data_IF_326937087683
#
_entry.id   IF_326937087683
#
_cell.length_a   1.000
_cell.length_b   1.000
_cell.length_c   1.000
_cell.angle_alpha   90.00
_cell.angle_beta   90.00
_cell.angle_gamma   90.00
#
_symmetry.space_group_name_H-M   'P 1'
#
loop_
_entity.id
_entity.type
_entity.pdbx_description
1 polymer ?
#
# COMPACT_ATOMS: atom_id res chain seq x y z
N UNK A 1 5.62 7.18 -10.19
CA UNK A 1 5.45 6.84 -9.22
C UNK A 1 3.53 7.76 -9.69
N UNK A 2 3.82 8.66 -10.96
CA UNK A 2 2.46 9.10 -11.04
C UNK A 2 1.00 8.42 -11.70
N UNK A 3 1.04 7.42 -12.28
CA UNK A 3 0.34 6.55 -13.15
C UNK A 3 -1.12 6.10 -11.92
N UNK A 4 -0.41 5.20 -10.20
CA UNK A 4 -1.30 5.21 -9.42
C UNK A 4 -2.40 5.92 -9.40
N UNK A 5 -1.15 7.09 -8.79
CA UNK A 5 -2.15 8.39 -7.90
C UNK A 5 -3.22 9.03 -9.14
N UNK A 6 -2.67 9.10 -10.58
CA UNK A 6 -3.75 9.38 -11.77
C UNK A 6 -4.59 8.91 -12.00
N UNK A 7 -5.40 7.18 -11.89
CA UNK A 7 -5.90 6.38 -11.63
C UNK A 7 -6.97 6.04 -10.86
N UNK A 8 -6.25 5.93 -9.28
CA UNK A 8 -6.85 5.95 -7.92
C UNK A 8 -7.16 7.50 -7.14
N UNK A 9 -6.37 8.16 -7.86
CA UNK A 9 -6.72 9.66 -6.80
C UNK A 9 -6.67 9.23 -5.24
N UNK A 10 -8.02 10.22 -4.60
CA UNK A 10 -7.74 10.21 -3.39
C UNK A 10 -8.81 9.38 -1.98
N UNK A 11 -9.04 8.41 -3.32
CA UNK A 11 -10.00 6.96 -3.06
C UNK A 11 -9.34 6.30 -2.10
N UNK A 12 -10.09 6.29 -1.02
CA UNK A 12 -10.45 5.70 0.19
C UNK A 12 -10.82 4.10 -0.18
N UNK A 13 -9.92 3.02 0.52
CA UNK A 13 -10.27 1.56 0.79
C UNK A 13 -11.55 1.40 1.77
N UNK A 14 -11.81 2.21 2.29
CA UNK A 14 -13.14 2.32 3.10
C UNK A 14 -14.35 2.49 2.30
N UNK A 15 -14.04 3.66 1.31
CA UNK A 15 -15.21 3.44 -0.01
C UNK A 15 -15.31 3.01 -0.64
N UNK A 16 -14.29 1.99 -0.87
CA UNK A 16 -14.61 0.84 -2.09
C UNK A 16 -16.19 0.42 -1.72
N UNK A 17 -16.67 -0.43 -2.71
CA UNK A 17 -18.11 -0.90 -2.68
C UNK A 17 -17.85 -2.56 -2.54
N UNK A 18 -16.95 -3.60 -1.97
CA UNK A 18 -16.53 -4.01 -1.59
C UNK A 18 -15.68 -4.29 -0.76
N UNK A 19 -15.44 -5.09 0.59
CA UNK A 19 -14.29 -5.34 1.61
C UNK A 19 -13.16 -5.90 0.99
N UNK A 20 -12.52 -4.73 0.49
CA UNK A 20 -10.79 -4.65 -0.02
C UNK A 20 -9.79 -4.82 1.03
N UNK A 21 -8.66 -5.89 1.04
CA UNK A 21 -7.95 -6.31 2.27
C UNK A 21 -6.44 -6.04 1.60
N UNK A 22 -5.51 -5.76 1.53
CA UNK A 22 -3.97 -5.31 0.91
C UNK A 22 -3.07 -5.98 2.33
N UNK A 23 -2.56 -6.76 1.51
CA UNK A 23 -1.36 -7.75 2.70
C UNK A 23 -0.14 -7.12 1.63
N UNK A 24 0.70 -6.45 2.46
CA UNK A 24 2.36 -6.56 2.61
C UNK A 24 3.05 -7.00 3.70
N UNK A 25 4.25 -7.16 3.16
CA UNK A 25 5.60 -7.96 3.86
C UNK A 25 6.25 -6.39 4.50
N UNK A 26 6.50 -6.35 5.76
CA UNK A 26 7.35 -5.24 6.69
C UNK A 26 8.87 -6.28 6.24
N UNK A 27 9.76 -5.29 5.80
CA UNK A 27 10.96 -6.63 5.81
C UNK A 27 11.84 -6.27 7.06
N UNK A 28 11.81 -5.26 8.10
CA UNK A 28 12.27 -4.65 8.93
C UNK A 28 11.52 -5.15 10.28
N UNK A 29 10.34 -5.04 10.40
CA UNK A 29 9.51 -5.96 11.17
C UNK A 29 9.30 -7.29 11.04
N UNK A 30 9.61 -7.76 10.00
CA UNK A 30 9.56 -9.18 9.43
C UNK A 30 8.36 -9.55 9.86
N UNK A 31 6.99 -9.09 9.43
CA UNK A 31 5.64 -9.06 9.46
C UNK A 31 4.64 -8.64 8.80
N UNK A 32 4.19 -8.87 8.62
CA UNK A 32 2.51 -9.48 7.72
C UNK A 32 1.77 -8.51 8.37
N UNK A 33 1.70 -7.07 7.09
CA UNK A 33 0.91 -6.10 7.36
C UNK A 33 -0.37 -6.04 6.34
N UNK A 34 -1.10 -5.33 6.98
CA UNK A 34 -2.51 -5.87 6.50
C UNK A 34 -3.41 -4.45 6.66
N UNK A 35 -2.89 -3.74 5.12
CA UNK A 35 -3.85 -2.44 4.88
C UNK A 35 -5.30 -2.47 4.59
N UNK A 36 -6.55 -2.15 5.55
CA UNK A 36 -7.68 -2.23 5.71
C UNK A 36 -8.47 -0.56 5.67
N UNK A 37 -7.73 0.50 5.51
CA UNK A 37 -7.75 1.69 5.71
C UNK A 37 -6.78 2.53 4.90
N UNK A 38 -6.75 3.68 4.60
CA UNK A 38 -6.31 4.86 4.03
C UNK A 38 -6.64 4.84 2.41
N UNK A 39 -5.60 5.85 1.93
CA UNK A 39 -5.48 5.82 0.67
C UNK A 39 -4.84 4.84 -0.51
N UNK A 40 -5.80 4.27 -0.95
CA UNK A 40 -5.76 3.13 -2.06
C UNK A 40 -4.50 3.36 -2.99
N UNK A 41 -4.11 4.24 -3.83
CA UNK A 41 -3.19 4.38 -4.43
C UNK A 41 -1.77 4.40 -3.41
N UNK A 42 -1.48 4.58 -2.04
CA UNK A 42 -0.86 4.65 -1.51
C UNK A 42 -0.48 2.74 -0.90
N UNK A 43 -1.44 2.65 -0.40
CA UNK A 43 -1.38 0.99 -0.24
C UNK A 43 -0.89 -0.07 -1.23
N UNK A 44 -1.43 0.70 -2.34
CA UNK A 44 -1.14 -0.24 -3.89
C UNK A 44 0.38 -0.31 -4.10
N UNK A 45 0.83 1.39 -3.63
CA UNK A 45 2.59 1.19 -4.34
C UNK A 45 3.50 0.49 -3.21
N UNK A 46 3.08 0.26 -1.94
CA UNK A 46 3.37 -0.74 -1.12
C UNK A 46 3.83 -1.84 -1.79
N UNK A 47 2.43 -2.39 -2.03
CA UNK A 47 2.54 -4.03 -2.61
C UNK A 47 3.28 -4.28 -3.92
N UNK A 48 3.30 -3.41 -4.76
CA UNK A 48 4.06 -3.33 -5.75
C UNK A 48 5.52 -2.82 -5.68
N UNK A 49 5.83 -2.44 -4.48
CA UNK A 49 7.54 -2.16 -4.09
C UNK A 49 7.73 -3.81 -3.95
N UNK A 50 8.38 -4.21 -4.75
CA UNK A 50 9.36 -5.05 -4.39
C UNK A 50 10.59 -5.13 -3.88
N UNK A 51 11.19 -5.65 -2.44
CA UNK A 51 12.80 -5.37 -2.46
C UNK A 51 13.23 -5.66 -3.93
N UNK A 52 14.57 -5.22 -3.64
CA UNK A 52 15.30 -5.07 -4.94
C UNK A 52 14.89 -4.47 -6.31
N UNK A 53 13.89 -4.38 -6.34
CA UNK A 53 13.49 -3.43 -8.00
C UNK A 53 13.24 -2.03 -7.35
N UNK A 54 12.57 -1.32 -6.20
CA UNK A 54 11.99 -0.40 -5.70
C UNK A 54 12.18 0.17 -4.27
N UNK A 55 12.68 1.03 -4.19
CA UNK A 55 12.82 1.47 -2.42
C UNK A 55 11.64 1.74 -2.02
N UNK A 56 12.34 0.83 -0.38
CA UNK A 56 11.63 0.69 0.44
C UNK A 56 10.46 1.81 1.03
N UNK A 57 9.07 2.18 0.96
CA UNK A 57 8.04 3.46 1.27
C UNK A 57 7.81 3.15 2.98
N UNK A 58 7.74 3.98 3.55
CA UNK A 58 7.29 4.10 4.79
C UNK A 58 5.69 4.57 4.94
N UNK A 59 4.83 3.54 5.22
CA UNK A 59 3.62 3.84 5.07
C UNK A 59 3.21 3.48 6.29
N UNK A 60 2.52 4.37 6.64
CA UNK A 60 1.52 4.31 8.42
C UNK A 60 2.51 3.92 9.32
N UNK A 61 4.07 4.09 9.36
CA UNK A 61 4.78 3.42 10.36
C UNK A 61 5.26 2.29 9.86
N UNK A 62 4.95 1.55 9.23
CA UNK A 62 5.67 0.35 8.16
C UNK A 62 6.31 0.62 7.51
N UNK A 63 7.19 -0.14 6.89
CA UNK A 63 8.42 -0.35 5.66
C UNK A 63 7.90 -1.14 4.66
N UNK A 64 7.40 -0.73 3.55
CA UNK A 64 6.93 -1.55 2.63
C UNK A 64 7.14 -1.33 1.25
#
# INVERSE_FOLDING_TARGET
MTTLFSAFGEQLIEKLPKQFRLISVDPLAQQTVVHRRGKLADVLACALRLPLLYALMVYNGTIG
#
